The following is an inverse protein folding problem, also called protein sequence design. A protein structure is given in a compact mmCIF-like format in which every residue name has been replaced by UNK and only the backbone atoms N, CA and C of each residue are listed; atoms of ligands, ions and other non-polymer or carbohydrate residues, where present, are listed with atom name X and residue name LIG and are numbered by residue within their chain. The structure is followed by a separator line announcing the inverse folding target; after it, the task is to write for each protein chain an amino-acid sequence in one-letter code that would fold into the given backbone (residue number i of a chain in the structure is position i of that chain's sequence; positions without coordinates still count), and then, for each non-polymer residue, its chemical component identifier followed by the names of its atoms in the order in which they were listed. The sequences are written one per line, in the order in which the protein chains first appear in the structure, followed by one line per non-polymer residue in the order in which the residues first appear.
data_IF_047086000819
#
_entry.id   IF_047086000819
#
_cell.length_a   1.000
_cell.length_b   1.000
_cell.length_c   1.000
_cell.angle_alpha   90.00
_cell.angle_beta   90.00
_cell.angle_gamma   90.00
#
_symmetry.space_group_name_H-M   'P 1'
#
loop_
_entity.id
_entity.type
_entity.pdbx_description
1 polymer ?
#
# COMPACT_ATOMS: atom_id res chain seq x y z
N UNK A 1 9.57 -22.48 10.58
CA UNK A 1 7.82 -22.46 10.23
C UNK A 1 8.21 -21.78 9.17
N UNK A 2 7.97 -21.72 7.58
CA UNK A 2 8.18 -20.78 6.93
C UNK A 2 6.54 -20.15 6.53
N UNK A 3 7.27 -18.89 7.69
CA UNK A 3 6.00 -17.91 7.58
C UNK A 3 6.37 -16.39 6.11
N UNK A 4 5.56 -16.25 6.06
CA UNK A 4 5.03 -14.58 4.80
C UNK A 4 4.45 -13.65 5.61
N UNK A 5 5.30 -12.70 5.29
CA UNK A 5 4.27 -11.22 6.44
C UNK A 5 4.18 -10.40 4.87
N UNK A 6 2.55 -10.33 4.45
CA UNK A 6 2.41 -10.20 3.31
C UNK A 6 2.61 -8.20 3.25
N UNK A 7 2.83 -7.84 4.27
CA UNK A 7 2.82 -6.36 4.31
C UNK A 7 3.54 -5.28 5.70
N UNK A 8 4.63 -5.01 5.46
CA UNK A 8 5.54 -4.83 5.97
C UNK A 8 6.11 -3.17 5.81
N UNK A 9 6.61 -2.16 6.58
CA UNK A 9 7.12 -0.84 6.25
C UNK A 9 8.29 -0.78 7.01
N UNK A 10 9.06 -1.76 6.56
CA UNK A 10 11.03 -1.52 7.19
C UNK A 10 11.20 -0.30 6.55
N UNK A 11 11.07 -0.44 5.54
CA UNK A 11 11.64 1.31 4.35
C UNK A 11 10.69 2.77 5.30
N UNK A 12 10.27 2.31 6.28
CA UNK A 12 9.73 4.00 7.04
C UNK A 12 10.94 4.30 7.23
N UNK A 13 10.61 6.06 7.70
CA UNK A 13 11.76 6.62 8.82
C UNK A 13 11.92 5.85 9.88
N UNK A 14 10.67 4.99 10.73
CA UNK A 14 11.06 4.89 11.86
C UNK A 14 12.07 3.93 11.76
N UNK A 15 12.68 3.03 10.79
CA UNK A 15 13.23 2.02 10.77
C UNK A 15 14.65 2.29 10.07
N UNK A 16 14.99 4.14 9.78
CA UNK A 16 16.12 4.67 8.78
C UNK A 16 17.07 4.01 9.40
N UNK A 17 17.80 3.09 10.62
CA UNK A 17 18.92 3.22 11.04
C UNK A 17 18.81 1.67 11.18
N UNK A 18 17.60 0.62 11.58
CA UNK A 18 18.07 -0.55 11.60
C UNK A 18 17.15 -1.26 10.98
N UNK A 19 16.64 -0.91 9.60
CA UNK A 19 15.49 -1.61 8.59
C UNK A 19 15.81 -2.61 8.15
N UNK A 20 17.23 -2.59 7.52
CA UNK A 20 18.15 -4.04 7.18
C UNK A 20 18.32 -4.90 8.49
N UNK A 21 18.43 -4.60 9.83
CA UNK A 21 18.80 -5.88 10.15
C UNK A 21 17.39 -6.08 11.03
N UNK A 22 16.35 -5.67 11.16
CA UNK A 22 15.14 -5.99 10.84
C UNK A 22 14.70 -6.95 9.78
N UNK A 23 14.63 -7.07 8.55
CA UNK A 23 14.86 -7.81 7.70
C UNK A 23 15.59 -9.07 8.28
N UNK A 24 16.57 -8.91 8.15
CA UNK A 24 17.81 -9.88 9.03
C UNK A 24 17.07 -10.59 9.55
N UNK A 25 16.51 -10.69 10.82
CA UNK A 25 16.04 -11.41 11.76
C UNK A 25 14.85 -11.99 11.39
N UNK A 26 13.96 -11.68 10.75
CA UNK A 26 12.83 -12.12 9.76
C UNK A 26 13.11 -13.42 9.34
N UNK A 27 13.87 -12.80 8.64
CA UNK A 27 14.29 -14.27 7.13
C UNK A 27 14.95 -15.21 8.31
N UNK A 28 16.01 -15.14 9.40
CA UNK A 28 16.27 -15.65 10.25
C UNK A 28 15.32 -16.98 11.30
N UNK A 29 14.12 -16.46 11.22
CA UNK A 29 13.40 -17.01 11.70
C UNK A 29 12.39 -17.65 11.00
N UNK A 30 12.43 -17.83 9.59
CA UNK A 30 12.00 -18.32 8.27
C UNK A 30 10.55 -17.39 8.38
N UNK A 31 10.92 -15.76 8.26
CA UNK A 31 9.50 -15.31 7.85
C UNK A 31 10.04 -14.13 6.75
N UNK A 32 8.99 -14.44 5.58
CA UNK A 32 9.84 -14.03 4.56
C UNK A 32 8.49 -13.02 4.21
N UNK A 33 9.27 -11.52 3.67
CA UNK A 33 8.70 -10.72 3.82
C UNK A 33 8.16 -9.49 2.28
N UNK A 34 6.94 -9.10 2.42
CA UNK A 34 6.60 -8.29 1.22
C UNK A 34 6.90 -6.40 2.23
N UNK A 35 7.89 -6.10 1.54
CA UNK A 35 8.22 -4.65 2.25
C UNK A 35 7.21 -3.66 1.26
N UNK A 36 6.71 -2.65 1.71
CA UNK A 36 5.35 -1.98 1.28
C UNK A 36 5.85 -0.51 1.34
N UNK A 37 5.70 0.52 0.00
CA UNK A 37 5.59 1.47 -0.29
C UNK A 37 4.79 2.00 -0.40
N UNK A 38 4.81 3.22 0.01
CA UNK A 38 3.17 4.26 0.08
C UNK A 38 3.19 5.64 -0.36
N UNK A 39 4.71 5.76 -0.87
CA UNK A 39 4.79 6.85 -2.11
C UNK A 39 5.90 6.56 -2.50
N UNK A 40 6.19 7.32 -3.83
CA UNK A 40 7.53 7.14 -4.98
C UNK A 40 8.94 6.89 -4.02
N UNK A 41 8.87 7.81 -2.99
CA UNK A 41 10.16 7.44 -2.13
C UNK A 41 10.50 5.94 -1.59
N UNK A 42 8.97 6.07 -0.67
CA UNK A 42 9.39 4.61 0.20
C UNK A 42 9.26 3.47 -0.80
N UNK A 43 8.63 3.51 -1.95
CA UNK A 43 8.16 2.62 -2.68
C UNK A 43 9.63 1.89 -3.71
N UNK A 44 10.59 3.55 -3.83
CA UNK A 44 12.06 3.00 -4.38
C UNK A 44 12.82 2.51 -3.49
N UNK A 45 12.52 2.55 -1.75
CA UNK A 45 13.39 2.16 -1.11
C UNK A 45 13.18 0.81 -1.13
N UNK A 46 11.73 0.33 -0.78
CA UNK A 46 11.50 -1.11 -0.66
C UNK A 46 12.06 -1.73 -1.62
N UNK A 47 12.13 -1.54 -3.08
CA UNK A 47 13.01 -2.33 -3.95
C UNK A 47 14.12 -2.27 -3.83
N UNK A 48 15.23 -1.19 -3.15
CA UNK A 48 16.68 -1.51 -3.07
C UNK A 48 16.47 -2.11 -1.63
N UNK A 49 15.25 -1.96 -0.40
CA UNK A 49 16.18 -3.05 0.31
C UNK A 49 15.43 -4.62 0.08
N UNK A 50 14.96 -5.02 -0.87
CA UNK A 50 14.54 -6.06 -1.74
C UNK A 50 15.66 -6.84 -2.56
N UNK A 51 16.47 -5.98 -3.07
CA UNK A 51 17.53 -6.59 -3.52
C UNK A 51 18.96 -6.31 -2.71
N UNK A 52 19.13 -6.00 -1.35
CA UNK A 52 19.87 -6.65 -0.63
C UNK A 52 19.75 -7.43 -0.20
N UNK A 53 18.65 -8.44 -0.10
CA UNK A 53 18.93 -10.22 -0.12
C UNK A 53 18.49 -11.37 -1.46
N UNK A 54 19.53 -12.21 -1.15
CA UNK A 54 19.02 -13.06 -2.54
C UNK A 54 17.99 -13.70 -2.84
N UNK A 55 16.91 -13.71 -1.17
CA UNK A 55 15.55 -14.14 -1.90
C UNK A 55 14.74 -13.85 -0.34
N UNK A 56 13.45 -14.72 -0.01
CA UNK A 56 12.35 -13.87 1.26
C UNK A 56 12.21 -12.52 1.25
N UNK A 57 12.98 -11.50 0.74
CA UNK A 57 12.25 -10.20 0.72
C UNK A 57 11.99 -9.43 -0.55
N UNK A 58 10.84 -9.02 -0.62
CA UNK A 58 9.95 -8.51 -2.39
C UNK A 58 9.57 -7.38 -1.47
N UNK A 59 9.26 -6.50 -2.24
CA UNK A 59 8.67 -5.23 -2.57
C UNK A 59 7.21 -5.52 -3.38
N UNK A 60 6.27 -4.18 -2.97
CA UNK A 60 5.28 -4.16 -3.53
C UNK A 60 5.21 -2.32 -3.53
N UNK A 61 4.84 -1.71 -4.85
CA UNK A 61 4.67 -0.46 -5.06
C UNK A 61 3.85 0.50 -5.05
N UNK A 62 3.81 1.60 -5.06
CA UNK A 62 2.57 2.61 -4.71
C UNK A 62 2.15 3.87 -4.47
N UNK A 63 1.35 4.03 -3.99
CA UNK A 63 0.70 5.48 -3.86
C UNK A 63 -0.18 5.24 -2.96
N UNK A 64 -0.15 5.54 -1.18
CA UNK A 64 -0.87 5.26 -0.37
C UNK A 64 -2.01 6.82 -0.21
N UNK A 65 -3.45 6.67 -0.19
CA UNK A 65 -4.34 7.33 -0.44
C UNK A 65 -4.48 8.69 0.12
N UNK A 66 -3.96 8.45 2.15
CA UNK A 66 -3.22 9.38 2.55
C UNK A 66 -2.38 10.39 1.81
N UNK A 67 -1.23 10.02 1.24
CA UNK A 67 -0.33 10.72 0.77
C UNK A 67 -0.77 11.52 -0.70
N UNK A 68 -1.90 11.66 -1.74
CA UNK A 68 -2.09 12.27 -2.52
C UNK A 68 -3.07 13.90 -2.06
N UNK A 69 -3.33 13.95 -0.68
CA UNK A 69 -3.28 15.07 0.43
C UNK A 69 -1.78 15.96 0.42
N UNK A 70 -1.94 16.96 0.86
CA UNK A 70 -1.08 17.85 1.58
C UNK A 70 -1.05 17.68 2.49
N UNK A 71 -0.48 17.24 3.69
CA UNK A 71 -0.96 17.22 5.36
C UNK A 71 -0.13 16.77 6.26
N UNK A 72 -0.21 16.21 7.65
CA UNK A 72 0.27 16.31 8.12
C UNK A 72 -0.64 15.22 8.94
N UNK A 73 -0.05 13.81 9.17
CA UNK A 73 -1.37 12.48 9.90
C UNK A 73 -0.68 12.12 10.58
N UNK A 74 -1.30 12.64 11.75
CA UNK A 74 -0.71 11.90 13.22
C UNK A 74 -1.88 10.80 13.68
N UNK A 75 -0.99 9.76 13.76
CA UNK A 75 -1.27 8.20 14.50
C UNK A 75 -1.13 8.61 16.13
N UNK A 76 -2.47 8.65 16.57
CA UNK A 76 -2.63 8.85 18.25
C UNK A 76 -2.87 6.92 18.73
N UNK A 77 -1.84 6.13 18.57
CA UNK A 77 -2.28 5.30 20.00
C UNK A 77 -1.67 5.09 21.06
N UNK A 78 -2.76 5.47 22.18
CA UNK A 78 -2.74 5.88 23.64
C UNK A 78 -1.48 4.73 24.51
N UNK A 79 -1.46 3.68 23.28
CA UNK A 79 -0.31 2.63 23.61
C UNK A 79 1.05 2.39 22.98
N UNK A 80 1.30 3.90 22.02
CA UNK A 80 2.38 3.61 21.49
C UNK A 80 3.34 4.90 21.80
N UNK A 81 4.13 4.52 22.20
CA UNK A 81 5.45 5.27 22.63
C UNK A 81 5.53 6.76 22.28
N UNK A 82 5.07 7.27 21.20
CA UNK A 82 5.57 8.74 20.74
C UNK A 82 4.57 8.82 19.45
N UNK A 83 3.81 9.60 19.63
CA UNK A 83 3.21 10.36 18.37
C UNK A 83 4.07 10.32 17.45
N UNK A 84 4.08 9.89 16.12
CA UNK A 84 4.85 10.47 15.01
C UNK A 84 3.92 11.02 13.69
N UNK A 85 4.34 12.38 13.67
CA UNK A 85 3.88 13.16 12.38
C UNK A 85 4.39 12.94 11.36
N UNK A 86 3.41 11.86 10.46
CA UNK A 86 3.84 11.96 8.83
C UNK A 86 3.56 12.82 7.92
N UNK A 87 4.37 13.88 7.66
CA UNK A 87 4.20 15.08 7.04
C UNK A 87 3.83 14.12 5.36
N UNK A 88 2.54 14.78 4.44
CA UNK A 88 2.35 14.24 2.52
C UNK A 88 2.19 15.84 2.44
N UNK A 89 3.04 15.14 1.14
CA UNK A 89 3.45 16.79 0.23
C UNK A 89 2.09 16.61 -1.06
N UNK A 90 1.29 16.02 -0.79
CA UNK A 90 0.81 15.47 -2.24
C UNK A 90 0.50 15.16 -3.19
N UNK A 91 1.14 13.78 -3.14
CA UNK A 91 1.84 13.21 -4.30
C UNK A 91 1.68 13.21 -5.70
N UNK A 92 1.68 12.88 -7.07
CA UNK A 92 0.83 12.94 -7.86
C UNK A 92 1.32 12.01 -8.79
N UNK A 93 0.34 11.12 -9.31
CA UNK A 93 0.62 10.18 -9.92
C UNK A 93 1.51 9.68 -10.95
N UNK A 94 2.94 9.97 -11.49
CA UNK A 94 3.52 9.75 -12.67
C UNK A 94 3.50 8.22 -12.39
N UNK A 95 2.71 8.12 -13.86
CA UNK A 95 2.40 6.82 -13.95
C UNK A 95 3.88 5.69 -14.87
N UNK A 96 4.71 7.01 -15.69
CA UNK A 96 5.63 5.78 -15.55
C UNK A 96 6.69 5.21 -14.88
N UNK A 97 7.24 6.46 -14.14
CA UNK A 97 8.07 6.31 -12.77
C UNK A 97 7.44 5.05 -12.28
N UNK A 98 6.20 4.81 -11.81
CA UNK A 98 5.61 3.63 -11.01
C UNK A 98 5.47 2.76 -11.73
N UNK A 99 5.78 2.37 -13.31
CA UNK A 99 5.47 1.52 -13.79
C UNK A 99 7.24 0.60 -14.58
N UNK A 100 8.11 1.44 -14.08
CA UNK A 100 9.61 1.32 -13.99
C UNK A 100 10.07 0.74 -12.80
N UNK A 101 9.44 1.10 -11.81
CA UNK A 101 9.41 0.16 -10.52
C UNK A 101 9.15 -0.88 -10.83
N UNK A 102 7.73 -0.78 -11.23
CA UNK A 102 6.77 -2.29 -11.25
C UNK A 102 7.20 -3.29 -11.65
N UNK A 103 8.19 -3.03 -12.69
CA UNK A 103 8.89 -3.81 -13.83
C UNK A 103 9.93 -5.21 -13.22
N UNK A 104 10.45 -4.58 -12.41
CA UNK A 104 11.67 -5.33 -11.30
C UNK A 104 10.50 -6.24 -10.61
N UNK A 105 11.72 -7.32 -11.24
CA UNK A 105 10.98 -9.02 -10.43
C UNK A 105 10.91 -9.05 -9.27
N UNK A 106 11.82 -8.49 -7.92
CA UNK A 106 11.64 -8.29 -6.83
C UNK A 106 10.47 -7.72 -6.12
N UNK A 107 9.60 -6.82 -7.03
CA UNK A 107 8.33 -6.15 -7.12
C UNK A 107 7.12 -7.19 -7.48
N UNK A 108 6.68 -7.48 -6.69
CA UNK A 108 5.76 -8.63 -6.69
C UNK A 108 4.29 -8.43 -6.24
N UNK A 109 3.91 -7.10 -6.05
CA UNK A 109 2.09 -6.56 -5.91
C UNK A 109 2.61 -4.77 -6.62
N UNK A 110 1.45 -4.14 -6.38
CA UNK A 110 0.97 -2.95 -6.81
C UNK A 110 0.08 -2.74 -5.20
N UNK A 111 0.87 -1.68 -4.83
CA UNK A 111 0.24 -1.34 -3.42
C UNK A 111 1.65 -0.75 -2.70
N UNK A 112 1.11 0.14 -1.61
CA UNK A 112 -0.46 0.24 -0.87
C UNK A 112 -0.94 1.63 -2.25
N UNK A 113 -2.36 0.77 -1.93
CA UNK A 113 -3.01 1.98 -3.11
C UNK A 113 -4.51 1.49 -2.49
N UNK A 114 -5.52 2.43 -2.68
CA UNK A 114 -6.86 2.08 -2.42
C UNK A 114 -7.87 3.43 -1.95
N UNK A 115 -8.29 3.61 -1.19
CA UNK A 115 -9.37 4.52 -0.26
C UNK A 115 -9.27 4.94 0.84
N UNK A 116 -8.69 5.96 1.31
CA UNK A 116 -8.98 6.31 2.80
C UNK A 116 -9.69 7.35 3.09
N UNK A 117 -10.82 7.22 3.67
CA UNK A 117 -11.99 8.25 3.77
C UNK A 117 -12.34 8.51 5.28
N UNK A 118 -11.75 7.91 6.14
CA UNK A 118 -11.19 8.35 7.66
C UNK A 118 -10.76 9.32 7.96
N UNK A 119 -9.25 9.69 7.15
CA UNK A 119 -8.31 10.53 7.67
C UNK A 119 -8.82 11.71 7.23
N UNK A 120 -9.93 12.20 6.29
CA UNK A 120 -10.93 13.81 6.19
C UNK A 120 -10.89 14.28 7.24
N UNK A 121 -10.51 15.89 7.15
CA UNK A 121 -11.09 16.59 7.79
C UNK A 121 -11.93 17.49 7.47
N UNK A 122 -12.45 18.48 8.33
CA UNK A 122 -13.98 19.04 8.60
C UNK A 122 -13.51 20.57 7.03
N UNK A 123 -12.17 20.80 6.57
CA UNK A 123 -11.31 22.12 6.02
C UNK A 123 -11.47 21.36 4.85
N UNK A 124 -11.41 20.24 4.84
CA UNK A 124 -11.39 19.46 3.36
C UNK A 124 -12.37 19.54 2.38
N UNK A 125 -12.11 19.35 1.13
CA UNK A 125 -12.91 19.28 -0.43
C UNK A 125 -13.53 18.14 -0.27
N UNK A 126 -13.99 17.46 0.91
CA UNK A 126 -14.07 15.69 0.43
C UNK A 126 -14.42 15.30 -0.83
N UNK A 127 -15.38 15.93 -1.84
CA UNK A 127 -15.85 15.01 -3.35
C UNK A 127 -14.38 15.20 -3.88
N UNK A 128 -13.86 16.19 -3.83
CA UNK A 128 -12.82 16.44 -4.75
C UNK A 128 -11.92 15.39 -4.26
N UNK A 129 -11.48 15.02 -2.92
CA UNK A 129 -10.39 14.09 -2.42
C UNK A 129 -10.43 12.77 -2.53
N UNK A 130 -12.15 12.22 -2.31
CA UNK A 130 -12.95 10.84 -2.81
C UNK A 130 -12.19 10.75 -4.63
N UNK A 131 -12.62 11.32 -5.51
CA UNK A 131 -12.30 11.67 -6.70
C UNK A 131 -10.93 10.77 -7.07
N UNK A 132 -9.89 12.04 -6.66
CA UNK A 132 -8.81 11.87 -6.53
C UNK A 132 -8.48 10.59 -5.97
N UNK A 133 -8.59 10.10 -5.00
CA UNK A 133 -8.37 8.62 -4.70
C UNK A 133 -8.87 7.77 -5.60
N UNK A 134 -10.08 7.67 -6.18
CA UNK A 134 -10.65 6.80 -6.89
C UNK A 134 -9.85 6.60 -8.27
N UNK A 135 -9.78 7.90 -9.03
CA UNK A 135 -8.99 8.15 -10.17
C UNK A 135 -7.69 7.59 -10.14
N UNK A 136 -6.68 7.40 -8.82
CA UNK A 136 -5.45 7.74 -8.99
C UNK A 136 -5.67 5.45 -8.73
N UNK A 137 -6.25 5.00 -7.40
CA UNK A 137 -6.94 3.54 -7.65
C UNK A 137 -6.85 2.94 -9.30
N UNK A 138 -7.79 3.94 -9.87
CA UNK A 138 -8.09 2.87 -11.62
C UNK A 138 -6.76 3.20 -11.95
N UNK A 139 -6.18 3.88 -12.40
CA UNK A 139 -4.80 4.27 -12.80
C UNK A 139 -3.92 2.66 -12.37
N UNK A 140 -3.81 2.73 -11.03
CA UNK A 140 -3.07 1.58 -10.67
C UNK A 140 -3.59 0.50 -10.65
N UNK A 141 -4.53 0.03 -10.79
CA UNK A 141 -5.67 -1.37 -11.68
C UNK A 141 -5.01 -1.38 -12.75
N UNK A 142 -4.71 -0.28 -13.97
CA UNK A 142 -4.64 -0.50 -15.06
C UNK A 142 -3.04 -0.73 -15.00
N UNK A 143 -2.28 -0.20 -14.18
CA UNK A 143 -0.70 -0.42 -14.44
C UNK A 143 -0.35 -1.94 -13.50
N UNK A 144 -1.35 -2.31 -12.64
CA UNK A 144 -1.47 -3.80 -12.18
C UNK A 144 -1.62 -5.04 -13.36
N UNK A 145 -2.74 -4.26 -13.73
CA UNK A 145 -2.90 -5.18 -15.62
C UNK A 145 -2.06 -5.02 -16.14
N UNK A 146 -1.21 -4.12 -16.36
CA UNK A 146 0.08 -3.95 -17.46
C UNK A 146 0.82 -4.84 -17.03
N UNK A 147 1.74 -4.95 -15.98
CA UNK A 147 2.33 -5.35 -15.46
C UNK A 147 2.48 -7.05 -15.10
N UNK A 148 0.78 -7.50 -15.09
CA UNK A 148 0.58 -8.57 -14.62
C UNK A 148 0.87 -9.21 -12.98
N UNK A 149 0.87 -7.76 -12.20
CA UNK A 149 0.82 -8.13 -10.87
C UNK A 149 -0.71 -8.09 -10.17
N UNK A 150 -0.45 -8.97 -8.71
CA UNK A 150 -1.72 -8.38 -8.04
C UNK A 150 -1.61 -7.14 -7.72
N UNK A 151 -2.99 -6.95 -6.86
CA UNK A 151 -3.09 -5.68 -6.07
C UNK A 151 -2.93 -6.06 -4.46
N UNK A 152 -2.23 -4.31 -3.89
CA UNK A 152 -2.35 -4.87 -2.15
C UNK A 152 -3.21 -3.42 -1.83
N UNK A 153 -4.38 -3.89 -1.39
CA UNK A 153 -5.46 -2.34 -1.36
C UNK A 153 -5.67 -2.20 0.10
N UNK A 154 -5.39 -0.71 0.53
CA UNK A 154 -6.27 -0.05 1.56
C UNK A 154 -7.30 0.13 1.40
N UNK A 155 -8.24 0.12 2.53
CA UNK A 155 -9.52 0.51 2.28
C UNK A 155 -10.20 0.93 4.05
N UNK A 156 -10.07 2.27 4.39
CA UNK A 156 -10.73 2.57 5.50
C UNK A 156 -12.47 3.85 5.02
N UNK A 157 -12.97 3.27 5.81
CA UNK A 157 -14.62 3.58 5.69
C UNK A 157 -14.86 3.85 4.40
N UNK A 158 -14.22 3.32 3.01
CA UNK A 158 -14.16 3.74 1.54
C UNK A 158 -14.83 2.43 1.17
N UNK A 159 -15.55 1.05 1.64
CA UNK A 159 -15.49 -0.21 1.04
C UNK A 159 -16.69 -0.43 -0.13
N UNK A 160 -17.83 0.46 -0.04
CA UNK A 160 -18.39 0.09 -1.25
C UNK A 160 -18.38 0.59 -2.43
N UNK A 161 -17.46 2.13 -2.06
CA UNK A 161 -16.74 2.56 -3.50
C UNK A 161 -15.76 1.59 -4.12
N UNK A 162 -15.09 0.98 -3.20
CA UNK A 162 -13.68 0.14 -3.35
C UNK A 162 -14.71 -1.26 -4.17
N UNK A 163 -15.75 -1.46 -4.21
CA UNK A 163 -15.88 -2.78 -4.13
C UNK A 163 -17.07 -2.39 -5.71
N UNK A 164 -17.48 -1.45 -5.92
CA UNK A 164 -17.97 -0.48 -7.36
C UNK A 164 -16.90 -0.67 -8.12
N UNK A 165 -15.75 0.37 -7.60
CA UNK A 165 -14.36 0.30 -8.64
C UNK A 165 -13.70 -0.89 -9.33
N UNK A 166 -13.76 -2.39 -8.28
CA UNK A 166 -13.22 -3.25 -8.28
C UNK A 166 -14.18 -4.09 -9.77
N UNK A 167 -15.52 -3.70 -9.40
CA UNK A 167 -16.10 -4.68 -10.56
C UNK A 167 -16.58 -4.06 -11.91
N UNK A 168 -16.11 -2.95 -11.69
CA UNK A 168 -16.23 -2.33 -13.06
C UNK A 168 -14.36 -2.07 -13.66
N UNK A 169 -13.60 -2.02 -13.02
CA UNK A 169 -12.26 -2.38 -12.99
C UNK A 169 -11.68 -3.04 -12.53
N UNK A 170 -11.83 -4.26 -13.00
CA UNK A 170 -11.65 -5.53 -12.57
C UNK A 170 -9.74 -5.98 -12.51
N UNK A 171 -9.28 -6.75 -11.14
CA UNK A 171 -7.91 -6.86 -11.22
C UNK A 171 -7.41 -7.99 -11.93
N UNK A 172 -6.53 -8.48 -13.10
CA UNK A 172 -6.77 -9.46 -13.50
C UNK A 172 -5.77 -10.79 -12.69
N UNK A 173 -4.97 -9.91 -11.52
CA UNK A 173 -3.93 -11.13 -11.19
C UNK A 173 -4.76 -10.92 -9.42
N UNK A 174 -5.92 -10.55 -9.49
CA UNK A 174 -6.69 -10.37 -7.97
C UNK A 174 -5.91 -9.65 -7.20
N UNK A 175 -6.08 -9.44 -5.98
CA UNK A 175 -5.59 -8.99 -4.79
C UNK A 175 -5.58 -9.82 -3.07
N UNK A 176 -4.98 -8.28 -2.57
CA UNK A 176 -5.62 -9.11 -1.03
C UNK A 176 -6.58 -7.04 -0.14
N UNK A 177 -7.13 -6.94 0.82
CA UNK A 177 -7.41 -6.34 1.05
C UNK A 177 -6.85 -6.13 2.05
N UNK A 178 -5.48 -5.69 2.39
CA UNK A 178 -4.54 -5.79 3.80
C UNK A 178 -5.60 -5.19 4.96
N UNK A 179 -4.85 -5.46 6.49
CA UNK A 179 -5.50 -4.75 7.33
C UNK A 179 -7.20 -4.99 7.71
N UNK A 180 -7.91 -5.83 7.55
CA UNK A 180 -9.17 -5.45 6.82
C UNK A 180 -9.90 -5.45 8.65
N UNK A 181 -10.90 -4.45 7.71
CA UNK A 181 -11.71 -4.10 9.34
C UNK A 181 -12.87 -4.23 9.49
N UNK A 182 -13.15 -4.25 8.67
CA UNK A 182 -14.85 -4.71 7.87
C UNK A 182 -15.62 -5.62 8.55
N UNK A 183 -16.47 -5.16 8.23
CA UNK A 183 -17.89 -6.88 8.75
C UNK A 183 -17.64 -7.63 8.19
N UNK A 184 -18.19 -8.98 8.38
CA UNK A 184 -18.05 -10.43 7.56
C UNK A 184 -19.35 -10.41 6.26
N UNK A 185 -20.19 -9.30 6.67
CA UNK A 185 -20.70 -8.96 4.95
C UNK A 185 -19.90 -8.29 3.96
N UNK A 186 -19.20 -7.53 3.94
CA UNK A 186 -18.55 -6.79 3.71
C UNK A 186 -17.08 -7.73 3.16
N UNK A 187 -16.49 -8.64 3.87
CA UNK A 187 -15.64 -9.65 3.33
C UNK A 187 -16.54 -10.79 2.35
N UNK A 188 -17.46 -11.22 2.56
CA UNK A 188 -17.83 -11.95 1.05
C UNK A 188 -17.98 -11.09 0.22
N UNK A 189 -17.92 -10.70 0.40
CA UNK A 189 -18.65 -9.26 -1.27
C UNK A 189 -17.43 -9.76 -1.81
N UNK A 190 -15.90 -9.03 -1.23
CA UNK A 190 -14.43 -9.50 -1.71
C UNK A 190 -14.00 -10.65 -1.86
N UNK A 191 -14.41 -11.91 -1.01
CA UNK A 191 -14.80 -13.21 -1.69
C UNK A 191 -15.02 -13.75 -2.80
N UNK A 192 -16.49 -13.18 -3.23
CA UNK A 192 -17.17 -13.74 -4.30
C UNK A 192 -16.61 -13.10 -5.36
N UNK A 193 -15.79 -11.46 -5.45
CA UNK A 193 -15.25 -11.08 -6.64
C UNK A 193 -13.82 -11.94 -6.97
N UNK A 194 -13.47 -12.26 -5.68
CA UNK A 194 -12.06 -13.51 -5.98
C UNK A 194 -10.78 -12.82 -5.60
#
# INVERSE_FOLDING_TARGET
MNLFDTHAHTNFNAYKDDGEDVLRRCLKDGMNVVNVGSQYSTSKRAVEYAHKFESGIYAAVGIHPVHLKKGSFTHHDPEELTEEEIPTTGEQLDYQKYLELAKDEKVVAIGEIGLDYHHFTEDDDVEFLKNLQKETLIEFIKLANEVQKPVMLHCWDGYDDLLDILQTHPVEKRGIVHSFIGSYKTANKFIELG
#
